data_IF_399539061326
#
_entry.id   IF_399539061326
#
_cell.length_a   1.000
_cell.length_b   1.000
_cell.length_c   1.000
_cell.angle_alpha   90.00
_cell.angle_beta   90.00
_cell.angle_gamma   90.00
#
_symmetry.space_group_name_H-M   'P 1'
#
loop_
_entity.id
_entity.type
_entity.pdbx_description
1 polymer ?
#
# COMPACT_ATOMS: atom_id res chain seq x y z
N UNK A 1 12.83 12.79 -1.38
CA UNK A 1 13.73 13.21 -0.58
C UNK A 1 13.52 14.61 -0.81
N UNK A 2 14.20 15.03 -2.22
CA UNK A 2 14.18 16.91 -3.05
C UNK A 2 12.89 17.32 -2.65
N UNK A 3 11.92 16.75 -3.06
CA UNK A 3 10.43 17.59 -2.69
C UNK A 3 10.41 17.76 -1.42
N UNK A 4 10.68 17.23 -0.48
CA UNK A 4 10.82 17.32 1.23
C UNK A 4 11.71 18.91 1.44
N UNK A 5 12.69 18.54 0.99
CA UNK A 5 14.02 19.53 0.96
C UNK A 5 12.92 21.07 0.56
N UNK A 6 12.81 21.12 -0.75
CA UNK A 6 11.94 22.13 -0.97
C UNK A 6 10.67 22.75 -0.73
N UNK A 7 9.71 21.63 0.32
CA UNK A 7 8.86 22.21 1.07
C UNK A 7 9.25 22.62 2.58
N UNK A 8 10.83 22.61 2.65
CA UNK A 8 10.96 23.01 4.06
C UNK A 8 11.63 23.82 4.25
N UNK A 9 12.12 24.24 2.44
CA UNK A 9 13.30 25.56 2.35
C UNK A 9 11.82 26.34 1.54
N UNK A 10 11.11 26.39 1.33
CA UNK A 10 10.23 27.38 0.98
C UNK A 10 9.35 27.70 2.33
N UNK A 11 9.19 26.72 3.08
CA UNK A 11 8.30 27.48 4.48
C UNK A 11 9.16 28.63 5.50
N UNK A 12 10.80 28.35 5.06
CA UNK A 12 11.64 28.81 5.78
C UNK A 12 11.72 30.00 4.88
N UNK A 13 11.66 30.63 3.75
CA UNK A 13 12.14 31.16 2.94
C UNK A 13 11.03 32.16 2.37
N UNK A 14 10.13 31.44 2.42
CA UNK A 14 8.32 32.23 2.40
C UNK A 14 7.12 32.32 2.99
N UNK A 15 7.68 31.58 4.35
CA UNK A 15 6.39 31.86 5.32
C UNK A 15 5.42 31.09 4.91
N UNK A 16 5.62 29.79 3.61
CA UNK A 16 4.12 29.31 3.02
C UNK A 16 4.36 28.46 4.13
N UNK A 17 3.06 28.21 5.16
CA UNK A 17 2.78 26.52 5.95
C UNK A 17 2.56 25.43 4.70
N UNK A 18 3.94 24.14 5.48
CA UNK A 18 3.76 23.26 4.62
C UNK A 18 3.62 21.69 5.42
N UNK A 19 2.78 21.02 5.37
CA UNK A 19 3.14 19.48 6.05
C UNK A 19 3.66 18.33 5.25
N UNK A 20 3.94 17.47 5.58
CA UNK A 20 4.72 16.52 4.32
C UNK A 20 3.91 15.33 5.30
N UNK A 21 3.71 14.05 3.61
CA UNK A 21 2.76 12.93 4.24
C UNK A 21 3.89 12.01 3.32
N UNK A 22 4.33 10.90 3.78
CA UNK A 22 4.62 9.81 3.30
C UNK A 22 3.89 8.89 3.45
N UNK A 23 3.23 8.45 2.16
CA UNK A 23 2.30 7.03 2.27
C UNK A 23 2.98 5.80 1.87
N UNK A 24 2.81 4.79 2.69
CA UNK A 24 3.37 3.61 1.91
C UNK A 24 2.25 2.45 1.83
N UNK A 25 2.61 2.03 1.03
CA UNK A 25 1.66 0.74 0.47
C UNK A 25 0.23 1.19 0.58
N UNK A 26 -0.41 2.62 -0.16
CA UNK A 26 -1.50 2.80 -0.17
C UNK A 26 -2.34 1.97 -1.39
N UNK A 27 -3.61 1.37 -0.95
CA UNK A 27 -4.27 0.67 -1.90
C UNK A 27 -5.78 0.97 -1.96
N UNK A 28 -6.30 0.61 -3.06
CA UNK A 28 -7.85 0.91 -2.39
C UNK A 28 -8.86 0.96 -4.14
N UNK A 29 -10.05 1.15 -3.87
CA UNK A 29 -10.66 1.62 -5.15
C UNK A 29 -10.27 2.23 -5.91
N UNK A 30 -10.30 2.02 -7.63
CA UNK A 30 -9.83 3.21 -8.55
C UNK A 30 -7.92 2.93 -8.79
N UNK A 31 -7.54 2.62 -8.17
CA UNK A 31 -5.90 2.22 -8.12
C UNK A 31 -5.42 1.73 -9.61
N UNK A 32 -4.95 2.12 -10.45
CA UNK A 32 -4.43 1.60 -11.55
C UNK A 32 -3.76 -0.01 -11.14
N UNK A 33 -4.20 -0.96 -12.25
CA UNK A 33 -4.01 -2.48 -12.00
C UNK A 33 -2.65 -2.81 -12.85
N UNK A 34 -2.04 -1.86 -13.69
CA UNK A 34 -1.00 -2.00 -14.35
C UNK A 34 0.33 -1.03 -13.79
N UNK A 35 0.23 -0.36 -13.00
CA UNK A 35 0.89 -0.05 -12.57
C UNK A 35 2.56 -0.31 -11.88
N UNK A 36 2.55 -1.98 -11.77
CA UNK A 36 4.06 -2.67 -11.69
C UNK A 36 4.15 -2.97 -10.28
N UNK A 37 3.16 -2.36 -9.57
CA UNK A 37 3.34 -3.05 -8.32
C UNK A 37 2.60 -4.14 -8.39
N UNK A 38 3.42 -5.41 -7.34
CA UNK A 38 3.13 -6.67 -6.84
C UNK A 38 1.83 -6.97 -6.80
N UNK A 39 1.36 -6.21 -5.73
CA UNK A 39 -0.24 -6.30 -5.09
C UNK A 39 -0.89 -5.73 -6.26
N UNK A 40 -1.17 -4.56 -7.06
CA UNK A 40 -1.95 -4.21 -8.31
C UNK A 40 -2.02 -5.47 -9.37
N UNK A 41 -0.62 -6.31 -9.40
CA UNK A 41 -1.24 -7.80 -10.41
C UNK A 41 -1.79 -8.69 -9.45
N UNK A 42 -1.58 -8.60 -8.53
CA UNK A 42 -2.43 -9.90 -7.80
C UNK A 42 -3.65 -9.71 -7.69
N UNK A 43 -4.39 -8.29 -7.48
CA UNK A 43 -6.14 -8.02 -7.98
C UNK A 43 -6.28 -8.04 -8.90
N UNK A 44 -5.80 -7.41 -10.33
CA UNK A 44 -5.66 -7.69 -11.78
C UNK A 44 -6.31 -8.97 -12.02
N UNK A 45 -4.97 -9.88 -11.32
CA UNK A 45 -5.20 -11.18 -11.73
C UNK A 45 -6.41 -11.91 -10.76
N UNK A 46 -6.95 -11.78 -10.07
CA UNK A 46 -7.98 -11.95 -9.07
C UNK A 46 -9.47 -11.67 -9.95
N UNK A 47 -9.71 -10.18 -10.36
CA UNK A 47 -10.21 -9.51 -11.26
C UNK A 47 -10.61 -10.20 -12.60
N UNK A 48 -9.52 -10.84 -13.05
CA UNK A 48 -9.97 -11.53 -14.40
C UNK A 48 -9.77 -13.14 -14.63
N UNK A 49 -10.19 -13.67 -13.14
CA UNK A 49 -10.20 -14.84 -13.05
C UNK A 49 -8.73 -15.95 -13.41
N UNK A 50 -7.33 -14.86 -13.14
CA UNK A 50 -6.32 -15.57 -13.34
C UNK A 50 -5.64 -16.11 -11.98
N UNK A 51 -4.73 -17.40 -11.95
CA UNK A 51 -4.12 -17.16 -11.35
C UNK A 51 -2.18 -16.35 -10.98
N UNK A 52 -2.77 -16.37 -9.51
CA UNK A 52 -1.51 -15.40 -9.05
C UNK A 52 0.00 -16.00 -9.33
N UNK A 53 0.47 -15.25 -10.33
CA UNK A 53 1.88 -16.00 -10.49
C UNK A 53 3.09 -15.37 -9.70
N UNK A 54 3.94 -16.02 -8.80
CA UNK A 54 4.61 -15.14 -7.99
C UNK A 54 6.30 -15.00 -8.60
N UNK A 55 6.81 -14.67 -8.67
CA UNK A 55 7.93 -14.17 -9.22
C UNK A 55 9.21 -14.55 -8.50
N UNK A 56 9.30 -14.37 -7.60
CA UNK A 56 10.00 -14.47 -6.39
C UNK A 56 9.49 -15.46 -4.96
N UNK A 57 10.46 -15.89 -4.40
CA UNK A 57 10.03 -16.56 -2.54
C UNK A 57 8.89 -16.13 -2.34
N UNK A 58 8.22 -14.35 -2.27
CA UNK A 58 7.25 -13.75 -1.50
C UNK A 58 7.77 -13.44 -0.31
N UNK A 59 8.86 -13.84 0.29
CA UNK A 59 9.71 -13.30 1.79
C UNK A 59 9.15 -11.85 2.45
N UNK A 60 9.04 -11.05 1.29
CA UNK A 60 9.39 -9.71 1.37
C UNK A 60 8.41 -9.11 2.32
N UNK A 61 8.52 -8.72 3.41
CA UNK A 61 7.26 -7.91 4.06
C UNK A 61 7.25 -6.32 3.64
N UNK A 62 5.73 -6.13 3.73
CA UNK A 62 4.90 -5.44 3.43
C UNK A 62 3.84 -4.71 4.28
N UNK A 63 3.76 -3.58 4.64
CA UNK A 63 2.49 -2.73 5.23
C UNK A 63 1.64 -2.38 4.43
N UNK A 64 -0.02 -2.55 4.10
CA UNK A 64 -0.68 -2.11 3.54
C UNK A 64 -1.63 -1.14 4.20
N UNK A 65 -1.98 -0.13 3.74
CA UNK A 65 -3.00 1.34 3.84
C UNK A 65 -4.05 1.00 3.48
N UNK A 66 -5.15 0.99 3.43
CA UNK A 66 -6.33 1.17 2.72
C UNK A 66 -6.19 2.81 2.70
N UNK A 67 -7.09 2.76 1.26
CA UNK A 67 -6.96 4.31 1.01
C UNK A 67 -8.06 5.30 1.73
N UNK A 68 -9.32 4.79 1.80
CA UNK A 68 -9.89 5.54 3.12
C UNK A 68 -9.39 5.97 4.24
N UNK A 69 -8.43 4.88 4.96
CA UNK A 69 -7.80 5.26 6.24
C UNK A 69 -6.26 6.22 5.59
N UNK A 70 -5.85 6.41 4.44
CA UNK A 70 -4.97 7.26 4.38
C UNK A 70 -5.26 8.58 3.84
N UNK A 71 -6.62 8.64 3.48
CA UNK A 71 -7.16 10.04 2.79
C UNK A 71 -7.50 10.90 4.77
N UNK A 72 -7.91 10.30 5.34
CA UNK A 72 -8.29 10.81 6.96
C UNK A 72 -7.15 10.97 7.85
N UNK A 73 -6.14 10.12 7.21
CA UNK A 73 -4.59 10.98 7.53
C UNK A 73 -4.01 11.97 6.90
N UNK A 74 -4.81 11.84 5.53
CA UNK A 74 -3.86 13.20 4.89
C UNK A 74 -4.79 14.25 5.35
N UNK A 75 -6.03 14.37 5.65
CA UNK A 75 -6.26 15.77 5.86
C UNK A 75 -6.35 16.20 7.34
N UNK A 76 -6.04 15.00 7.86
CA UNK A 76 -5.87 14.89 9.83
C UNK A 76 -4.45 15.77 9.85
N UNK A 77 -2.84 15.27 8.53
CA UNK A 77 -2.14 15.94 8.78
C UNK A 77 -2.11 17.63 8.15
N UNK A 78 -3.02 17.74 6.82
CA UNK A 78 -2.96 18.98 6.97
C UNK A 78 -3.56 20.05 7.67
N UNK A 79 -4.52 19.48 8.68
CA UNK A 79 -5.22 20.69 9.42
C UNK A 79 -4.34 20.50 11.00
N UNK A 80 -3.66 18.99 11.40
CA UNK A 80 -2.97 19.69 12.78
C UNK A 80 -1.76 18.99 13.01
N UNK A 81 -1.06 18.76 11.26
CA UNK A 81 0.39 18.72 11.30
C UNK A 81 1.06 19.84 11.73
N UNK A 82 2.30 19.72 12.42
CA UNK A 82 3.24 21.02 12.43
C UNK A 82 4.22 21.04 11.17
N UNK A 83 4.01 22.97 11.17
CA UNK A 83 4.42 22.75 9.58
C UNK A 83 5.82 22.82 9.34
N UNK A 84 6.63 21.99 8.45
CA UNK A 84 7.58 21.82 8.28
C UNK A 84 7.98 20.32 7.88
N UNK A 85 7.22 19.46 9.08
CA UNK A 85 7.62 18.32 9.72
C UNK A 85 7.09 17.07 8.63
N UNK A 86 7.43 16.00 8.58
CA UNK A 86 6.74 15.14 7.94
C UNK A 86 6.30 13.83 8.78
N UNK A 87 4.85 12.96 8.22
CA UNK A 87 4.36 12.10 8.58
C UNK A 87 3.89 11.08 8.04
N UNK A 88 4.34 10.05 8.58
CA UNK A 88 4.23 8.40 7.91
C UNK A 88 2.56 8.03 8.01
N UNK A 89 2.24 7.87 6.72
CA UNK A 89 0.62 7.36 6.99
C UNK A 89 0.84 5.88 6.16
N UNK A 90 0.31 4.83 7.21
CA UNK A 90 0.60 3.46 6.53
C UNK A 90 -0.41 2.72 7.24
N UNK A 91 -0.19 0.86 7.45
CA UNK A 91 -1.08 0.39 8.45
C UNK A 91 0.19 -0.22 9.49
N UNK A 92 1.01 -0.33 10.37
CA UNK A 92 1.75 -1.35 10.84
C UNK A 92 1.45 -2.80 11.06
N UNK A 93 -0.28 -2.78 11.72
CA UNK A 93 -1.06 -3.38 11.95
C UNK A 93 -1.41 -4.45 10.77
N UNK A 94 -1.35 -3.71 9.50
CA UNK A 94 -1.45 -4.96 8.15
C UNK A 94 -0.05 -4.99 7.80
N UNK A 95 0.99 -5.44 8.53
CA UNK A 95 2.74 -5.97 8.01
C UNK A 95 1.95 -7.61 7.62
N UNK A 96 2.42 -7.90 6.22
CA UNK A 96 2.83 -9.32 5.69
C UNK A 96 3.56 -9.23 4.99
N UNK A 97 3.85 -10.77 4.31
CA UNK A 97 4.40 -11.45 3.82
C UNK A 97 4.17 -11.29 2.05
N UNK A 98 4.40 -10.98 0.98
CA UNK A 98 3.26 -10.94 -0.36
C UNK A 98 3.25 -12.14 -1.02
N UNK A 99 4.41 -13.49 -0.43
CA UNK A 99 3.40 -14.57 -0.44
C UNK A 99 1.77 -15.01 0.78
N UNK A 100 1.77 -14.35 1.80
CA UNK A 100 1.01 -14.53 2.47
C UNK A 100 -0.32 -13.57 1.88
N UNK A 101 0.37 -12.52 1.45
CA UNK A 101 -0.90 -11.55 0.72
C UNK A 101 -1.68 -12.22 -0.10
N UNK A 102 -0.67 -12.92 -1.10
CA UNK A 102 -1.39 -13.77 -2.35
C UNK A 102 -2.47 -14.93 -2.36
N UNK A 103 -2.10 -15.91 -0.82
CA UNK A 103 -2.93 -16.77 -0.61
C UNK A 103 -4.15 -15.81 0.24
N UNK A 104 -4.33 -14.92 1.17
CA UNK A 104 -5.04 -14.57 1.58
C UNK A 104 -6.16 -13.88 0.86
N UNK A 105 -5.50 -13.10 -0.45
CA UNK A 105 -6.19 -12.55 -1.37
C UNK A 105 -7.20 -13.95 -2.50
N UNK A 106 -6.63 -14.94 -2.72
CA UNK A 106 -7.32 -15.99 -3.08
C UNK A 106 -8.08 -16.66 -2.09
N UNK A 107 -7.92 -16.99 -1.28
CA UNK A 107 -8.76 -17.30 0.22
C UNK A 107 -10.12 -16.71 0.01
N UNK A 108 -9.75 -15.04 0.32
CA UNK A 108 -11.01 -14.24 -0.03
C UNK A 108 -12.21 -14.48 -0.96
N UNK A 109 -11.26 -14.81 -2.67
CA UNK A 109 -12.49 -15.50 -3.38
C UNK A 109 -12.70 -17.10 -3.82
N UNK A 110 -12.81 -17.45 -3.11
CA UNK A 110 -12.87 -19.19 -3.26
C UNK A 110 -13.73 -19.05 -4.88
N UNK A 111 -14.70 -19.06 -4.99
CA UNK A 111 -15.71 -18.76 -6.31
C UNK A 111 -15.21 -18.84 -7.56
N UNK A 112 -13.83 -18.28 -7.46
CA UNK A 112 -13.06 -17.52 -8.36
C UNK A 112 -12.14 -18.74 -9.14
N UNK A 113 -11.70 -20.12 -7.98
CA UNK A 113 -10.72 -21.03 -8.57
C UNK A 113 -9.63 -20.81 -8.69
N UNK A 114 -9.13 -19.77 -8.25
CA UNK A 114 -7.63 -18.75 -8.68
C UNK A 114 -6.93 -19.74 -7.50
N UNK A 115 -5.72 -20.00 -7.72
CA UNK A 115 -4.47 -20.17 -6.92
C UNK A 115 -3.33 -19.70 -7.17
N UNK A 116 -2.72 -19.75 -6.17
CA UNK A 116 -1.13 -19.13 -5.86
C UNK A 116 -0.25 -20.16 -6.42
N UNK A 117 0.53 -19.28 -7.95
CA UNK A 117 1.68 -20.75 -8.75
C UNK A 117 3.12 -20.02 -8.53
N UNK A 118 4.19 -20.59 -7.69
CA UNK A 118 5.23 -20.10 -7.71
C UNK A 118 5.95 -20.82 -9.39
N UNK A 119 6.28 -19.55 -10.15
CA UNK A 119 7.66 -19.73 -11.71
C UNK A 119 8.93 -20.05 -10.55
N UNK A 120 9.25 -21.87 -10.22
CA UNK A 120 10.74 -21.74 -10.76
C UNK A 120 11.02 -21.17 -12.29
N UNK A 121 11.39 -19.69 -12.34
CA UNK A 121 12.19 -19.28 -13.64
C UNK A 121 12.86 -18.41 -12.82
N UNK A 122 14.14 -19.17 -13.05
CA UNK A 122 15.68 -18.00 -13.66
C UNK A 122 15.43 -16.41 -14.05
N UNK A 123 14.42 -16.10 -13.93
CA UNK A 123 13.99 -14.97 -14.60
C UNK A 123 15.34 -13.92 -15.02
N UNK A 124 16.69 -14.07 -15.85
CA UNK A 124 16.95 -12.42 -15.72
C UNK A 124 16.42 -11.42 -15.24
N UNK A 125 15.63 -11.26 -15.74
CA UNK A 125 15.31 -9.68 -16.12
C UNK A 125 14.32 -8.75 -14.43
N UNK A 126 13.90 -9.98 -13.36
CA UNK A 126 13.73 -10.17 -12.72
C UNK A 126 14.33 -9.50 -11.33
N UNK A 127 14.52 -8.24 -11.24
CA UNK A 127 15.03 -7.19 -10.20
C UNK A 127 14.42 -7.89 -8.84
N UNK A 128 14.70 -8.53 -7.98
CA UNK A 128 14.50 -8.86 -6.61
C UNK A 128 14.31 -7.91 -6.09
N UNK A 129 13.37 -6.77 -5.06
CA UNK A 129 13.58 -6.00 -4.33
C UNK A 129 14.73 -6.42 -2.99
N UNK A 130 15.55 -5.47 -3.00
CA UNK A 130 16.09 -5.09 -2.51
C UNK A 130 16.31 -4.80 -0.26
N UNK A 131 14.84 -4.74 -0.77
CA UNK A 131 14.04 -3.91 0.62
C UNK A 131 13.77 -5.15 0.89
N UNK A 132 13.99 -6.09 1.83
CA UNK A 132 13.33 -7.24 3.01
C UNK A 132 12.14 -6.88 3.28
N UNK A 133 11.89 -5.81 4.29
CA UNK A 133 10.81 -5.14 4.97
C UNK A 133 10.64 -3.39 4.82
N UNK A 134 9.75 -3.08 4.53
CA UNK A 134 8.77 -2.22 4.56
C UNK A 134 7.19 -1.93 5.26
N UNK A 135 7.84 -1.56 6.73
CA UNK A 135 7.06 -0.83 7.55
C UNK A 135 7.17 0.44 8.39
N UNK A 136 6.20 1.12 8.28
CA UNK A 136 6.20 2.72 8.77
C UNK A 136 6.00 2.41 10.35
N UNK A 137 7.59 3.84 11.27
CA UNK A 137 6.71 4.12 12.28
C UNK A 137 6.19 5.11 12.10
N UNK A 138 4.73 4.53 12.96
CA UNK A 138 3.77 5.57 12.78
C UNK A 138 3.25 6.26 13.92
N UNK A 139 4.15 6.34 14.92
CA UNK A 139 4.39 6.82 16.36
C UNK A 139 4.05 8.74 16.14
N UNK A 140 4.48 8.85 15.15
CA UNK A 140 4.14 10.82 14.94
C UNK A 140 2.95 11.13 14.76
N UNK A 141 2.33 9.85 13.69
CA UNK A 141 0.82 10.24 13.12
C UNK A 141 -0.32 9.99 14.16
N UNK A 142 0.45 8.72 14.99
CA UNK A 142 -0.69 8.20 16.11
C UNK A 142 -0.56 9.31 17.56
N UNK A 143 0.53 10.46 17.84
CA UNK A 143 0.04 11.52 18.96
C UNK A 143 -0.83 12.53 18.14
N UNK A 144 -1.13 13.24 16.90
CA UNK A 144 -1.87 13.64 16.01
C UNK A 144 -3.60 12.78 16.43
N UNK A 145 -3.45 11.75 17.38
CA UNK A 145 -4.92 10.87 17.40
C UNK A 145 -5.29 9.63 16.17
N UNK A 146 -4.72 9.91 15.20
CA UNK A 146 -4.60 8.48 13.71
C UNK A 146 -4.28 7.84 14.25
N UNK A 147 -5.31 6.45 14.31
CA UNK A 147 -4.91 4.80 13.41
C UNK A 147 -5.58 4.16 12.46
N UNK A 148 -5.33 3.61 11.36
CA UNK A 148 -5.96 2.92 10.71
C UNK A 148 -7.34 1.80 11.56
N UNK A 149 -8.48 1.86 10.63
CA UNK A 149 -8.98 1.24 11.50
C UNK A 149 -9.56 -0.05 10.06
N UNK A 150 -9.16 -0.14 9.05
CA UNK A 150 -9.43 -1.07 7.97
C UNK A 150 -8.58 -2.27 7.81
N UNK A 151 -8.88 -3.41 8.65
CA UNK A 151 -8.07 -4.55 8.25
C UNK A 151 -8.14 -5.04 6.46
N UNK A 152 -6.71 -5.68 6.80
CA UNK A 152 -6.26 -6.53 5.47
C UNK A 152 -7.56 -7.01 4.41
N UNK A 153 -8.01 -8.14 5.07
CA UNK A 153 -8.83 -8.50 4.10
C UNK A 153 -9.89 -8.01 3.88
N UNK A 154 -10.70 -7.26 4.58
CA UNK A 154 -11.57 -6.47 4.12
C UNK A 154 -11.32 -4.70 3.28
N UNK A 155 -9.95 -4.31 3.29
CA UNK A 155 -9.90 -3.68 2.42
C UNK A 155 -9.81 -3.74 1.35
N UNK A 156 -8.65 -5.21 1.18
CA UNK A 156 -8.52 -6.07 -0.41
C UNK A 156 -9.76 -6.31 -0.89
N UNK A 157 -11.13 -7.17 -0.20
CA UNK A 157 -12.39 -7.37 -0.60
C UNK A 157 -13.00 -6.48 -1.21
N UNK A 158 -12.80 -4.84 -0.30
CA UNK A 158 -13.47 -3.48 -0.99
C UNK A 158 -12.75 -3.34 -2.44
N UNK A 159 -11.62 -3.44 -2.44
CA UNK A 159 -11.02 -2.86 -3.42
C UNK A 159 -11.60 -4.02 -4.84
N UNK A 160 -11.24 -5.05 -4.47
CA UNK A 160 -11.32 -6.40 -5.33
C UNK A 160 -13.10 -5.93 -6.29
N UNK A 161 -13.84 -6.22 -5.29
CA UNK A 161 -15.83 -5.74 -5.33
C UNK A 161 -15.45 -4.45 -6.52
N UNK A 162 -14.69 -3.65 -6.13
CA UNK A 162 -15.08 -2.20 -6.85
C UNK A 162 -15.13 -1.99 -8.20
N UNK A 163 -14.06 -3.46 -8.91
CA UNK A 163 -13.57 -3.40 -10.24
C UNK A 163 -14.50 -4.43 -11.00
N UNK A 164 -15.14 -5.37 -10.62
CA UNK A 164 -16.27 -6.35 -10.65
C UNK A 164 -17.30 -5.62 -10.98
N UNK A 165 -18.14 -4.54 -10.33
CA UNK A 165 -19.03 -3.96 -10.49
C UNK A 165 -19.05 -3.00 -11.68
N UNK A 166 -18.16 -2.62 -12.40
CA UNK A 166 -17.82 -1.70 -13.53
C UNK A 166 -17.33 -2.90 -14.79
N UNK A 167 -17.43 -3.94 -14.61
CA UNK A 167 -17.34 -4.57 -15.94
C UNK A 167 -18.80 -5.23 -16.10
#
# INVERSE_FOLDING_TARGET
>A
RMGETICVSWLKQYNIPVKIVRPFHTYGPGMALDDGRVYADFIADIVNNRDIVMQSDGSAMRSFCYLADATIAFFLVLLNGINGEAYNVGNSDCEISILNLANKLVSLFPEKGVKVVTKNTQNINYLKSAVSRNCPDMTKINNLGWYPKTKINEGFYKTINSYEKIL
#
